data_IF_025030727358
#
_entry.id   IF_025030727358
#
_cell.length_a   1.000
_cell.length_b   1.000
_cell.length_c   1.000
_cell.angle_alpha   90.00
_cell.angle_beta   90.00
_cell.angle_gamma   90.00
#
_symmetry.space_group_name_H-M   'P 1'
#
loop_
_entity.id
_entity.type
_entity.pdbx_description
1 polymer ?
#
# COMPACT_ATOMS: atom_id res chain seq x y z
N UNK A 1 39.28 -10.02 7.22
CA UNK A 1 39.97 -8.76 7.61
C UNK A 1 39.59 -8.45 9.16
N UNK A 2 40.77 -9.02 10.31
CA UNK A 2 40.58 -8.60 11.12
C UNK A 2 40.24 -7.03 12.16
N UNK A 3 39.16 -7.23 12.85
CA UNK A 3 38.84 -6.07 13.48
C UNK A 3 39.98 -5.55 14.01
N UNK A 4 39.92 -4.16 14.70
CA UNK A 4 41.05 -3.51 15.33
C UNK A 4 40.75 -4.30 17.10
N UNK A 5 41.58 -4.59 17.81
CA UNK A 5 41.38 -5.37 19.18
C UNK A 5 40.61 -4.37 20.37
N UNK A 6 40.57 -2.95 20.29
CA UNK A 6 39.78 -2.61 20.90
C UNK A 6 38.74 -2.22 20.32
N UNK A 7 38.50 -2.34 19.06
CA UNK A 7 36.88 -1.41 18.46
C UNK A 7 36.00 -3.29 18.85
N UNK A 8 36.71 -4.18 18.59
CA UNK A 8 36.46 -5.56 18.83
C UNK A 8 35.57 -5.51 20.62
N UNK A 9 36.25 -5.59 21.38
CA UNK A 9 36.16 -4.90 22.69
C UNK A 9 35.01 -4.42 23.07
N UNK A 10 34.88 -2.91 22.05
CA UNK A 10 33.75 -2.04 22.84
C UNK A 10 32.32 -2.52 21.73
N UNK A 11 32.64 -2.89 20.96
CA UNK A 11 31.56 -3.51 19.84
C UNK A 11 31.02 -4.74 20.57
N UNK A 12 31.63 -5.63 21.34
CA UNK A 12 31.27 -6.56 22.61
C UNK A 12 30.44 -6.46 23.78
N UNK A 13 30.78 -5.01 24.46
CA UNK A 13 30.15 -4.68 25.53
C UNK A 13 28.88 -3.88 25.49
N UNK A 14 28.84 -2.81 23.89
CA UNK A 14 27.38 -2.15 23.60
C UNK A 14 26.71 -3.46 22.61
N UNK A 15 26.90 -4.62 22.08
CA UNK A 15 26.35 -5.24 22.02
C UNK A 15 25.22 -6.13 23.04
N UNK A 16 26.02 -6.52 23.96
CA UNK A 16 25.00 -6.81 25.11
C UNK A 16 24.12 -5.90 26.04
N UNK A 17 23.96 -4.92 25.51
CA UNK A 17 23.44 -3.64 26.42
C UNK A 17 22.23 -3.27 25.14
N UNK A 18 22.47 -3.36 23.67
CA UNK A 18 21.65 -2.52 22.69
C UNK A 18 20.72 -3.34 22.36
N UNK A 19 19.51 -2.45 22.56
CA UNK A 19 17.97 -3.25 21.86
C UNK A 19 18.26 -2.74 20.54
N UNK A 20 18.48 -2.15 19.57
CA UNK A 20 18.97 -1.72 18.20
C UNK A 20 20.14 -0.62 17.85
N UNK A 21 20.86 -1.18 16.52
CA UNK A 21 22.20 -0.47 16.27
C UNK A 21 22.14 0.44 15.09
N UNK A 22 22.80 0.98 14.59
CA UNK A 22 22.82 1.73 13.27
C UNK A 22 24.16 2.22 13.20
N UNK A 23 24.76 2.11 11.99
CA UNK A 23 26.11 2.25 11.17
C UNK A 23 25.72 3.38 10.18
N UNK A 24 26.78 4.34 10.85
CA UNK A 24 26.85 5.19 9.28
C UNK A 24 28.35 5.18 8.91
N UNK A 25 27.48 5.03 7.64
CA UNK A 25 29.30 4.45 7.01
C UNK A 25 29.99 5.69 6.75
N UNK A 26 29.52 6.78 6.48
CA UNK A 26 30.27 7.87 5.76
C UNK A 26 31.18 8.17 6.94
N UNK A 27 30.59 8.18 8.19
CA UNK A 27 31.08 9.04 9.35
C UNK A 27 32.06 7.26 10.12
N UNK A 28 31.76 6.40 9.74
CA UNK A 28 32.59 5.24 10.33
C UNK A 28 31.74 5.25 11.84
N UNK A 29 30.76 5.30 12.41
CA UNK A 29 30.36 5.16 13.42
C UNK A 29 29.28 4.05 13.70
N UNK A 30 29.16 3.78 14.58
CA UNK A 30 28.51 2.57 15.28
C UNK A 30 27.28 3.51 16.89
N UNK A 31 26.03 3.41 15.93
CA UNK A 31 25.25 3.83 17.24
C UNK A 31 24.50 2.70 17.99
N UNK A 32 24.32 2.63 19.25
CA UNK A 32 23.53 1.97 19.99
C UNK A 32 22.31 2.52 20.73
N UNK A 33 21.17 2.08 20.75
CA UNK A 33 20.26 2.57 21.23
C UNK A 33 19.81 1.35 22.64
N UNK A 34 20.21 2.14 23.79
CA UNK A 34 19.61 1.51 25.22
C UNK A 34 18.19 1.91 25.56
N UNK A 35 18.12 0.93 26.91
CA UNK A 35 17.14 1.91 27.44
C UNK A 35 16.67 2.94 28.21
N UNK A 36 18.35 3.65 28.23
CA UNK A 36 18.13 5.37 28.97
C UNK A 36 18.87 5.96 27.42
N UNK A 37 19.94 5.38 27.11
CA UNK A 37 20.36 6.50 26.29
C UNK A 37 20.92 6.03 24.86
N UNK A 38 21.56 7.26 24.37
CA UNK A 38 22.08 6.75 22.87
C UNK A 38 23.87 6.07 23.07
N UNK A 39 24.46 5.21 22.70
CA UNK A 39 26.35 5.25 22.56
C UNK A 39 26.39 5.42 21.36
N UNK A 40 27.28 5.86 21.34
CA UNK A 40 28.32 6.30 19.70
C UNK A 40 29.99 5.76 19.74
N UNK A 41 30.02 4.64 19.51
CA UNK A 41 31.65 4.52 18.90
C UNK A 41 32.37 5.04 17.31
N UNK A 42 33.05 5.73 17.43
CA UNK A 42 33.70 6.04 16.50
C UNK A 42 34.93 4.82 15.72
N UNK A 43 34.78 4.21 15.41
CA UNK A 43 35.53 3.13 14.23
C UNK A 43 36.89 3.40 14.21
N UNK A 44 38.23 2.71 14.03
CA UNK A 44 39.44 3.02 13.90
C UNK A 44 39.86 1.78 12.92
N UNK A 45 39.18 1.87 11.26
CA UNK A 45 39.56 1.06 10.50
C UNK A 45 40.79 1.12 10.23
N UNK A 46 41.28 -0.54 10.74
CA UNK A 46 42.48 -0.82 10.14
C UNK A 46 42.47 -1.47 8.83
N UNK A 47 42.82 -0.74 7.37
CA UNK A 47 42.96 -0.64 6.09
C UNK A 47 41.84 0.19 5.39
N UNK A 48 40.62 -1.02 4.70
CA UNK A 48 39.92 -0.65 3.54
C UNK A 48 38.29 -0.51 4.35
N UNK A 49 37.59 0.74 4.35
CA UNK A 49 36.35 0.28 5.29
C UNK A 49 35.77 0.07 4.86
N UNK A 50 34.61 -0.02 3.31
CA UNK A 50 33.73 -1.51 3.24
C UNK A 50 34.35 -2.66 4.15
N UNK A 51 35.23 -3.34 3.64
CA UNK A 51 36.24 -4.40 4.65
C UNK A 51 35.97 -4.57 6.05
N UNK A 52 36.41 -3.46 6.56
CA UNK A 52 35.90 -3.09 8.39
C UNK A 52 34.69 -2.98 8.54
N UNK A 53 33.82 -2.23 7.65
CA UNK A 53 32.23 -2.67 8.17
C UNK A 53 31.91 -3.88 7.87
N UNK A 54 32.21 -4.82 6.74
CA UNK A 54 31.76 -5.49 6.67
C UNK A 54 31.83 -6.94 7.21
N UNK A 55 33.05 -6.85 8.23
CA UNK A 55 33.68 -7.52 9.77
C UNK A 55 33.36 -6.85 10.83
N UNK A 56 32.38 -5.66 10.89
CA UNK A 56 32.26 -5.36 11.93
C UNK A 56 30.45 -5.79 12.28
N UNK A 57 29.88 -6.02 10.82
CA UNK A 57 28.51 -6.27 10.64
C UNK A 57 28.41 -8.32 11.26
N UNK A 58 29.82 -8.64 10.35
CA UNK A 58 29.85 -10.16 10.68
C UNK A 58 29.75 -10.32 12.20
N UNK A 59 30.62 -9.52 13.00
CA UNK A 59 30.90 -9.63 14.37
C UNK A 59 29.65 -9.13 15.05
N UNK A 60 28.83 -8.53 14.67
CA UNK A 60 27.37 -7.96 15.22
C UNK A 60 26.53 -8.72 14.90
N UNK A 61 26.47 -9.76 13.83
CA UNK A 61 25.66 -10.64 13.41
C UNK A 61 25.81 -12.42 14.66
N UNK A 62 26.86 -12.58 14.99
CA UNK A 62 27.46 -13.35 15.83
C UNK A 62 26.88 -13.15 16.89
N UNK A 63 27.00 -11.87 17.55
CA UNK A 63 26.05 -11.56 18.72
C UNK A 63 24.91 -11.54 19.00
N UNK A 64 24.03 -11.12 17.91
CA UNK A 64 22.77 -10.87 18.28
C UNK A 64 21.91 -11.71 17.74
N UNK A 65 22.78 -12.92 17.14
CA UNK A 65 21.96 -14.69 16.15
C UNK A 65 22.26 -15.82 16.85
N UNK A 66 23.59 -15.38 17.76
CA UNK A 66 24.34 -16.93 18.39
C UNK A 66 24.96 -17.94 17.26
N UNK A 67 24.82 -17.65 15.90
CA UNK A 67 25.35 -18.58 14.55
C UNK A 67 26.18 -17.86 13.96
N UNK A 68 27.33 -18.61 14.01
CA UNK A 68 29.14 -18.64 13.82
C UNK A 68 28.77 -18.96 12.11
N UNK A 69 28.69 -17.84 11.06
CA UNK A 69 28.86 -17.83 10.01
C UNK A 69 27.87 -16.66 9.09
N UNK A 70 27.15 -16.36 10.01
CA UNK A 70 25.88 -15.32 9.79
C UNK A 70 25.82 -14.41 8.57
N UNK A 71 26.70 -13.78 7.41
CA UNK A 71 26.13 -12.51 7.01
C UNK A 71 27.04 -12.69 5.69
N UNK A 72 26.35 -12.72 4.57
CA UNK A 72 25.50 -12.08 4.29
C UNK A 72 24.07 -13.16 3.24
N UNK A 73 23.91 -14.45 4.16
CA UNK A 73 23.26 -15.69 3.29
C UNK A 73 21.78 -15.76 4.46
N UNK A 74 21.62 -14.85 5.26
CA UNK A 74 20.85 -15.20 6.48
C UNK A 74 19.29 -14.68 5.71
N UNK A 75 20.02 -12.91 4.70
CA UNK A 75 18.30 -12.33 5.09
C UNK A 75 17.57 -12.94 3.78
N UNK A 76 18.78 -13.92 2.73
CA UNK A 76 17.60 -14.72 1.74
C UNK A 76 17.03 -16.02 2.22
N UNK A 77 17.60 -16.54 3.39
CA UNK A 77 16.90 -17.60 3.82
C UNK A 77 15.60 -17.22 4.77
N UNK A 78 15.44 -16.06 5.81
CA UNK A 78 15.00 -15.88 6.55
C UNK A 78 13.10 -15.46 5.80
N UNK A 79 13.61 -14.71 4.55
CA UNK A 79 12.28 -14.64 3.84
C UNK A 79 11.57 -16.19 3.09
N UNK A 80 11.99 -17.28 3.56
CA UNK A 80 11.13 -18.16 2.95
C UNK A 80 10.50 -19.21 4.48
N UNK A 81 10.49 -18.35 5.66
CA UNK A 81 10.56 -19.27 6.71
C UNK A 81 8.78 -19.14 7.34
N UNK A 82 8.31 -17.66 6.97
CA UNK A 82 7.03 -17.27 7.46
C UNK A 82 7.37 -16.43 8.71
N UNK A 83 6.24 -15.27 8.73
CA UNK A 83 6.11 -15.22 10.54
C UNK A 83 6.66 -15.00 11.33
N UNK A 84 8.24 -14.40 12.47
CA UNK A 84 8.71 -14.22 12.81
C UNK A 84 7.78 -14.12 14.56
N UNK A 85 8.17 -14.70 15.78
CA UNK A 85 8.01 -13.99 16.82
C UNK A 85 8.91 -13.10 16.93
N UNK A 86 8.24 -11.57 17.56
CA UNK A 86 8.95 -10.58 18.48
C UNK A 86 9.82 -10.93 18.39
N UNK A 87 10.46 -11.51 19.47
CA UNK A 87 11.70 -11.52 20.04
C UNK A 87 12.73 -11.76 18.91
N UNK A 88 12.75 -12.65 18.07
CA UNK A 88 13.49 -12.52 17.13
C UNK A 88 13.79 -11.25 16.22
N UNK A 89 12.96 -10.68 16.18
CA UNK A 89 12.73 -9.19 15.18
C UNK A 89 13.17 -8.16 16.01
N UNK A 90 13.06 -8.33 17.44
CA UNK A 90 14.21 -7.53 17.73
C UNK A 90 15.54 -7.72 17.52
N UNK A 91 16.21 -8.91 17.85
CA UNK A 91 17.61 -9.48 17.39
C UNK A 91 17.67 -8.88 15.76
N UNK A 92 17.17 -8.65 14.94
CA UNK A 92 17.44 -8.14 13.49
C UNK A 92 17.70 -6.45 13.51
N UNK A 93 17.06 -5.76 14.93
CA UNK A 93 18.02 -4.47 14.67
C UNK A 93 19.10 -4.37 15.44
N UNK A 94 19.58 -5.29 16.05
CA UNK A 94 20.89 -5.03 16.80
C UNK A 94 22.41 -5.67 15.49
N UNK A 95 21.67 -5.47 13.99
CA UNK A 95 22.52 -6.21 13.05
C UNK A 95 23.24 -4.84 12.19
N UNK A 96 22.83 -4.01 12.49
CA UNK A 96 23.13 -2.44 12.07
C UNK A 96 22.74 -2.31 10.77
N UNK A 97 22.41 -3.23 10.04
CA UNK A 97 21.96 -3.72 8.34
C UNK A 97 20.28 -2.40 8.25
N UNK A 98 20.46 -1.92 7.16
CA UNK A 98 19.64 -1.86 6.30
C UNK A 98 18.56 -2.20 6.19
N UNK A 99 18.78 -3.68 5.33
CA UNK A 99 17.89 -4.71 4.94
C UNK A 99 17.20 -5.17 6.30
N UNK A 100 18.00 -5.28 7.46
CA UNK A 100 17.13 -6.14 8.76
C UNK A 100 16.20 -5.17 8.94
N UNK A 101 16.33 -3.86 9.11
CA UNK A 101 15.36 -2.53 9.66
C UNK A 101 14.35 -2.67 8.62
N UNK A 102 14.04 -2.89 7.61
CA UNK A 102 13.26 -3.18 6.49
C UNK A 102 12.54 -4.10 6.14
N UNK A 103 13.44 -5.40 6.73
CA UNK A 103 12.22 -6.81 7.09
C UNK A 103 11.59 -6.99 8.34
N UNK A 104 12.33 -5.50 9.48
CA UNK A 104 11.49 -5.94 10.83
C UNK A 104 10.17 -4.70 10.58
N UNK A 105 9.89 -3.75 9.63
CA UNK A 105 9.42 -2.98 9.38
C UNK A 105 7.79 -2.83 8.21
N UNK A 106 8.52 -4.70 7.29
CA UNK A 106 7.43 -5.55 6.91
C UNK A 106 7.01 -6.29 7.34
N UNK A 107 6.88 -6.73 8.53
CA UNK A 107 6.79 -8.08 9.16
C UNK A 107 5.28 -7.63 10.07
N UNK A 108 4.53 -9.09 9.76
CA UNK A 108 3.08 -8.91 9.95
C UNK A 108 3.02 -8.63 11.87
N UNK A 109 4.19 -9.13 12.52
CA UNK A 109 4.24 -9.13 13.94
C UNK A 109 4.80 -7.82 15.00
N UNK A 110 4.67 -7.10 13.41
CA UNK A 110 5.50 -5.90 14.10
C UNK A 110 4.61 -4.43 15.36
N UNK A 111 5.08 -4.52 16.82
CA UNK A 111 4.53 -3.85 17.47
C UNK A 111 5.17 -2.18 17.69
N UNK A 112 4.37 -1.27 18.19
CA UNK A 112 4.70 -0.07 18.14
C UNK A 112 6.33 0.15 18.76
N UNK A 113 6.56 -0.65 19.68
CA UNK A 113 7.60 -0.63 20.25
C UNK A 113 9.05 -0.91 19.64
N UNK A 114 8.99 -2.09 18.57
CA UNK A 114 9.60 -2.33 17.76
C UNK A 114 9.41 -1.45 16.92
N UNK A 115 8.93 -1.04 16.14
CA UNK A 115 8.58 0.17 15.23
C UNK A 115 9.24 1.10 15.72
N UNK A 116 8.89 1.91 17.08
CA UNK A 116 10.03 3.03 17.86
C UNK A 116 11.51 2.75 17.07
N UNK A 117 11.96 1.58 17.64
CA UNK A 117 13.51 0.87 17.63
C UNK A 117 13.56 1.30 16.05
N UNK A 118 12.66 0.50 14.75
CA UNK A 118 12.84 0.29 13.86
C UNK A 118 13.38 1.60 13.19
N UNK A 119 12.10 2.86 13.57
CA UNK A 119 12.37 4.25 12.83
C UNK A 119 13.77 4.71 13.56
N UNK A 120 14.18 4.62 15.21
CA UNK A 120 15.65 5.50 15.44
C UNK A 120 16.75 4.59 14.48
N UNK A 121 16.55 3.44 13.82
CA UNK A 121 17.83 3.01 12.89
C UNK A 121 17.66 3.17 11.74
N UNK A 122 16.36 3.37 10.88
CA UNK A 122 16.30 3.94 9.42
C UNK A 122 15.23 4.92 9.69
N UNK A 123 15.34 6.30 9.70
CA UNK A 123 14.12 7.22 9.22
C UNK A 123 14.30 7.30 8.09
N UNK A 124 13.62 6.43 7.33
CA UNK A 124 13.34 7.03 6.08
C UNK A 124 11.65 6.69 5.66
N UNK A 125 11.39 7.33 3.94
CA UNK A 125 10.01 7.01 3.82
C UNK A 125 9.57 5.87 3.39
N UNK A 126 10.28 5.27 2.71
CA UNK A 126 9.98 3.65 2.85
C UNK A 126 9.92 2.99 3.60
N UNK A 127 10.76 3.07 4.71
CA UNK A 127 10.64 2.26 6.55
C UNK A 127 9.59 2.83 6.58
N UNK A 128 8.67 4.47 6.86
CA UNK A 128 7.70 5.18 7.32
C UNK A 128 5.82 4.49 6.81
N UNK A 129 6.14 4.44 5.25
CA UNK A 129 5.11 3.78 5.24
C UNK A 129 4.71 2.53 5.30
N UNK A 130 6.00 1.59 5.27
CA UNK A 130 5.89 0.05 5.92
C UNK A 130 5.07 -0.02 7.14
N UNK A 131 5.84 0.48 8.13
CA UNK A 131 5.37 1.04 9.64
C UNK A 131 3.92 1.58 9.53
N UNK A 132 3.48 2.23 8.57
CA UNK A 132 2.64 2.92 9.11
C UNK A 132 1.42 2.27 8.39
N UNK A 133 1.33 1.23 7.62
CA UNK A 133 0.93 0.55 6.99
C UNK A 133 -0.23 -0.97 7.97
N UNK A 134 0.44 -1.03 9.64
CA UNK A 134 0.00 -1.48 10.23
C UNK A 134 -0.74 -0.79 11.51
N UNK A 135 -1.70 -1.22 11.91
CA UNK A 135 -2.58 -0.76 12.60
C UNK A 135 -2.30 -0.58 14.13
N UNK A 136 -1.43 -1.50 14.59
CA UNK A 136 -1.09 -1.42 15.66
C UNK A 136 -0.07 -0.02 15.99
N UNK A 137 0.74 0.25 15.05
CA UNK A 137 1.77 1.39 14.83
C UNK A 137 0.89 2.52 14.61
N UNK A 138 0.10 2.55 13.55
CA UNK A 138 -0.90 3.91 13.56
C UNK A 138 -1.79 4.54 14.58
N UNK A 139 -1.94 3.15 15.32
CA UNK A 139 -2.87 3.63 16.43
C UNK A 139 -1.89 3.44 17.83
N UNK A 140 -0.20 3.60 17.59
CA UNK A 140 0.93 3.39 18.74
C UNK A 140 0.86 5.20 18.80
N UNK A 141 2.27 5.36 19.46
CA UNK A 141 2.72 6.96 19.98
C UNK A 141 3.55 7.19 18.68
N UNK A 142 4.20 6.23 17.62
CA UNK A 142 5.26 7.28 16.71
C UNK A 142 4.51 7.06 15.63
N UNK A 143 3.18 6.48 15.73
CA UNK A 143 2.23 6.81 14.32
C UNK A 143 2.18 8.61 13.49
N UNK A 144 1.79 8.63 14.58
CA UNK A 144 1.77 10.82 13.75
C UNK A 144 3.20 11.46 13.93
N UNK A 145 4.80 10.94 14.50
CA UNK A 145 5.76 10.94 13.38
C UNK A 145 5.78 10.60 12.32
N UNK A 146 5.16 9.65 11.99
CA UNK A 146 5.64 8.86 10.92
C UNK A 146 4.58 9.29 9.83
N UNK A 147 3.13 9.78 10.24
CA UNK A 147 2.84 10.88 9.54
C UNK A 147 2.65 11.80 9.08
N UNK A 148 3.54 12.50 10.06
CA UNK A 148 4.25 14.27 9.78
C UNK A 148 5.46 13.95 8.79
N UNK A 149 6.37 12.93 9.18
CA UNK A 149 7.26 13.27 8.32
C UNK A 149 7.02 12.68 6.68
N UNK A 150 5.93 11.84 6.42
CA UNK A 150 5.21 10.86 5.16
C UNK A 150 5.25 12.13 4.80
N UNK A 151 4.06 13.60 5.04
CA UNK A 151 3.37 14.72 4.71
C UNK A 151 4.51 15.42 3.97
N UNK A 152 5.80 15.60 5.08
CA UNK A 152 6.69 16.87 4.63
C UNK A 152 7.43 16.07 3.72
N UNK A 153 7.77 14.59 3.60
CA UNK A 153 8.50 14.20 2.35
C UNK A 153 8.19 14.16 0.89
N UNK A 154 6.69 14.04 1.02
CA UNK A 154 5.58 13.96 -0.17
C UNK A 154 5.73 14.62 -1.09
N UNK A 155 6.15 15.54 -1.09
CA UNK A 155 7.05 16.71 -2.03
C UNK A 155 7.99 16.26 -2.75
N UNK A 156 8.59 15.65 -2.38
CA UNK A 156 10.10 15.18 -2.92
C UNK A 156 10.33 13.48 -3.60
N UNK A 157 8.73 12.88 -3.34
CA UNK A 157 8.53 11.61 -3.54
C UNK A 157 8.87 11.82 -5.49
N UNK A 158 9.59 11.09 -6.08
CA UNK A 158 9.67 10.61 -7.73
C UNK A 158 8.73 9.69 -8.16
N UNK A 159 8.36 8.39 -7.27
CA UNK A 159 7.99 7.08 -8.05
C UNK A 159 6.45 7.76 -7.67
N UNK A 160 5.13 7.36 -8.37
CA UNK A 160 3.80 7.16 -8.71
C UNK A 160 3.30 6.44 -7.48
N UNK A 161 4.02 4.96 -7.43
CA UNK A 161 4.05 3.90 -6.42
C UNK A 161 4.14 4.25 -5.12
N UNK A 162 4.64 5.31 -4.60
CA UNK A 162 5.38 5.90 -3.31
C UNK A 162 4.47 6.98 -3.17
N UNK A 163 3.87 7.44 -4.00
CA UNK A 163 3.06 8.90 -3.72
C UNK A 163 1.34 8.40 -3.69
N UNK A 164 1.17 7.21 -4.39
CA UNK A 164 -0.05 6.55 -4.12
C UNK A 164 -0.36 5.93 -2.99
N UNK A 165 0.70 5.10 -2.33
CA UNK A 165 0.57 4.41 -1.67
C UNK A 165 1.05 5.56 0.11
N UNK A 166 1.58 6.44 -0.02
CA UNK A 166 2.17 7.39 0.61
C UNK A 166 0.46 8.48 1.18
N UNK A 167 -0.10 8.67 0.21
CA UNK A 167 -1.19 9.43 0.28
C UNK A 167 -2.52 8.17 0.37
N UNK A 168 -2.93 7.58 0.39
CA UNK A 168 -3.57 6.53 0.53
C UNK A 168 -3.09 6.00 2.18
N UNK A 169 -1.50 5.64 2.86
CA UNK A 169 -1.71 5.45 4.25
C UNK A 169 -2.43 6.85 5.01
N UNK A 170 -1.70 8.07 5.17
CA UNK A 170 -1.84 8.85 5.58
C UNK A 170 -3.67 8.97 5.77
N UNK A 171 -4.60 8.80 4.44
CA UNK A 171 -5.97 8.75 4.93
C UNK A 171 -6.63 8.15 5.21
N UNK A 172 -5.49 6.64 4.94
CA UNK A 172 -6.03 5.78 6.17
C UNK A 172 -6.13 5.67 7.39
N UNK A 173 -4.57 6.25 8.08
CA UNK A 173 -4.54 6.63 9.87
C UNK A 173 -4.93 7.29 10.34
N UNK A 174 -5.92 8.02 9.52
CA UNK A 174 -6.76 9.30 10.39
C UNK A 174 -5.93 10.13 11.37
N UNK A 175 -4.82 9.96 11.16
CA UNK A 175 -3.62 10.96 11.67
C UNK A 175 -3.86 12.37 11.56
N UNK A 176 -4.12 12.91 10.58
CA UNK A 176 -4.22 13.95 9.61
C UNK A 176 -5.23 14.87 10.03
N UNK A 177 -4.76 16.05 10.12
CA UNK A 177 -6.03 16.98 10.77
C UNK A 177 -6.64 17.62 8.87
N UNK A 178 -7.99 19.06 9.20
CA UNK A 178 -8.94 19.10 8.33
C UNK A 178 -7.75 19.93 7.45
N UNK A 179 -6.61 20.71 7.95
CA UNK A 179 -5.87 21.62 7.35
C UNK A 179 -5.34 20.78 6.90
N UNK A 180 -4.55 19.88 6.96
CA UNK A 180 -3.40 18.78 6.10
C UNK A 180 -4.06 18.35 5.47
N UNK A 181 -5.27 17.59 5.29
CA UNK A 181 -6.26 17.04 4.75
C UNK A 181 -6.80 17.87 3.45
N UNK A 182 -7.26 19.52 3.80
CA UNK A 182 -7.21 19.83 2.89
C UNK A 182 -6.33 20.11 1.91
N UNK A 183 -4.78 20.60 1.98
CA UNK A 183 -3.90 20.45 1.33
C UNK A 183 -3.80 19.48 0.28
N UNK A 184 -3.55 17.74 1.07
CA UNK A 184 -3.51 17.15 0.35
C UNK A 184 -4.61 16.83 -0.99
N UNK A 185 -5.89 17.37 -0.54
CA UNK A 185 -7.19 17.09 -1.59
C UNK A 185 -6.38 18.28 -2.89
N UNK A 186 -6.24 19.75 -2.20
CA UNK A 186 -6.15 20.63 -3.21
C UNK A 186 -5.10 19.92 -4.29
N UNK A 187 -3.70 19.34 -3.74
CA UNK A 187 -2.66 18.63 -4.44
C UNK A 187 -3.29 17.61 -5.38
N UNK A 188 -4.28 17.00 -5.25
CA UNK A 188 -5.06 16.03 -5.88
C UNK A 188 -5.54 16.30 -7.06
N UNK A 189 -6.23 17.74 -7.12
CA UNK A 189 -6.68 18.29 -8.25
C UNK A 189 -5.28 18.15 -9.44
N UNK A 190 -4.25 18.44 -9.23
CA UNK A 190 -2.97 19.03 -10.36
C UNK A 190 -2.17 17.39 -10.02
N UNK A 191 -2.23 16.73 -9.43
CA UNK A 191 -1.31 15.27 -9.23
C UNK A 191 -1.95 13.90 -9.30
N UNK A 192 -1.73 13.35 -11.08
CA UNK A 192 -2.77 12.41 -11.39
C UNK A 192 -2.40 11.14 -9.79
N UNK A 193 -0.94 10.96 -9.80
CA UNK A 193 -0.82 10.07 -8.50
C UNK A 193 -1.53 10.20 -6.54
N UNK A 194 -1.35 11.73 -6.64
CA UNK A 194 -1.96 11.95 -5.58
C UNK A 194 -3.47 11.50 -5.62
N UNK A 195 -4.19 11.78 -6.86
CA UNK A 195 -5.89 11.56 -7.22
C UNK A 195 -6.19 10.47 -6.84
N UNK A 196 -4.87 9.20 -6.86
CA UNK A 196 -5.15 7.72 -7.59
C UNK A 196 -4.74 7.28 -6.00
N UNK A 197 -3.72 8.06 -5.53
CA UNK A 197 -4.11 7.63 -3.95
C UNK A 197 -5.29 7.98 -2.96
N UNK A 198 -6.18 9.18 -3.29
CA UNK A 198 -7.40 9.42 -2.33
C UNK A 198 -8.52 7.98 -3.23
N UNK A 199 -8.38 7.72 -4.56
CA UNK A 199 -9.34 6.93 -4.96
C UNK A 199 -9.16 4.90 -4.34
N UNK A 200 -7.58 5.13 -4.03
CA UNK A 200 -7.02 3.50 -3.76
C UNK A 200 -7.54 3.61 -1.85
N UNK A 201 -7.68 4.94 -1.36
CA UNK A 201 -8.56 5.30 0.20
C UNK A 201 -10.02 4.60 0.14
N UNK A 202 -10.73 5.13 -1.03
CA UNK A 202 -11.81 4.87 -0.64
C UNK A 202 -12.87 6.44 -1.25
N UNK A 203 -14.20 5.72 -0.93
CA UNK A 203 -14.75 7.17 -2.12
C UNK A 203 -14.96 8.03 -0.47
N UNK A 204 -14.85 7.58 0.78
CA UNK A 204 -15.28 8.17 1.93
C UNK A 204 -14.15 9.94 2.02
N UNK A 205 -12.68 9.23 1.55
CA UNK A 205 -11.92 10.43 1.66
C UNK A 205 -12.02 12.00 0.10
N UNK A 206 -12.49 11.48 -0.51
CA UNK A 206 -12.89 12.42 -1.91
C UNK A 206 -13.54 13.68 -1.35
N UNK A 207 -14.67 13.64 -0.74
CA UNK A 207 -15.28 14.81 0.07
C UNK A 207 -15.27 15.19 1.10
N UNK A 208 -15.22 16.23 1.89
CA UNK A 208 -15.23 17.08 2.63
C UNK A 208 -16.42 16.40 3.79
N UNK A 209 -17.53 16.13 3.35
CA UNK A 209 -18.53 15.38 4.69
C UNK A 209 -18.35 13.74 4.37
N UNK A 210 -17.66 13.31 5.10
CA UNK A 210 -17.79 12.28 6.02
C UNK A 210 -19.08 11.88 6.46
N UNK A 211 -19.72 10.93 5.38
CA UNK A 211 -20.65 10.12 5.75
C UNK A 211 -20.05 8.69 5.16
N UNK A 212 -19.74 7.51 6.64
CA UNK A 212 -19.17 6.43 6.20
C UNK A 212 -20.28 5.64 5.39
N UNK A 213 -20.24 5.38 4.03
CA UNK A 213 -21.52 4.52 3.63
C UNK A 213 -20.65 3.05 4.02
N UNK A 214 -21.54 2.37 5.40
CA UNK A 214 -21.93 1.37 5.58
C UNK A 214 -22.78 0.23 4.40
N UNK A 215 -21.98 -0.46 3.45
CA UNK A 215 -22.86 -1.14 2.87
C UNK A 215 -23.15 -2.97 3.70
N UNK A 216 -24.20 -3.28 3.87
CA UNK A 216 -24.87 -4.57 4.78
C UNK A 216 -24.46 -6.01 3.84
N UNK A 217 -23.09 -6.36 4.10
CA UNK A 217 -22.70 -7.14 3.29
C UNK A 217 -23.58 -8.60 3.72
N UNK A 218 -24.50 -8.63 4.56
CA UNK A 218 -25.43 -9.76 4.90
C UNK A 218 -26.53 -9.82 3.84
N UNK A 219 -26.89 -8.81 3.56
CA UNK A 219 -28.22 -8.69 2.71
C UNK A 219 -27.93 -9.56 1.39
N UNK A 220 -28.82 -10.03 0.80
CA UNK A 220 -28.74 -10.43 -0.86
C UNK A 220 -28.23 -9.87 -1.77
N UNK A 221 -27.94 -10.35 -2.69
CA UNK A 221 -27.05 -9.69 -3.89
C UNK A 221 -27.85 -8.28 -4.53
N UNK A 222 -29.29 -8.63 -4.59
CA UNK A 222 -30.35 -7.55 -5.53
C UNK A 222 -30.08 -5.92 -4.26
N UNK A 223 -30.51 -6.64 -3.36
CA UNK A 223 -30.36 -5.48 -1.88
C UNK A 223 -28.63 -4.48 -1.38
N UNK A 224 -27.62 -5.47 -1.90
CA UNK A 224 -26.36 -4.71 -2.06
C UNK A 224 -25.94 -4.11 -3.19
N UNK A 225 -26.65 -4.51 -4.61
CA UNK A 225 -26.53 -3.91 -6.06
C UNK A 225 -27.93 -2.49 -5.65
N UNK A 226 -29.03 -2.88 -5.47
CA UNK A 226 -29.50 -1.38 -5.34
C UNK A 226 -28.64 -0.38 -4.12
N UNK A 227 -27.79 -0.54 -3.07
CA UNK A 227 -26.80 0.20 -2.20
C UNK A 227 -26.41 1.00 -2.74
N UNK A 228 -25.19 -0.05 -3.55
CA UNK A 228 -24.07 0.25 -4.11
C UNK A 228 -25.04 1.70 -5.70
N UNK A 229 -25.75 0.90 -6.64
CA UNK A 229 -26.53 2.06 -7.47
C UNK A 229 -26.65 3.34 -6.64
N UNK A 230 -27.35 3.23 -5.31
CA UNK A 230 -27.69 4.50 -4.83
C UNK A 230 -26.51 5.47 -4.41
N UNK A 231 -25.38 4.87 -3.46
CA UNK A 231 -24.28 5.48 -3.31
C UNK A 231 -23.76 5.62 -4.67
N UNK A 232 -23.17 5.00 -5.83
CA UNK A 232 -22.93 5.59 -7.34
C UNK A 232 -23.65 6.94 -7.89
N UNK A 233 -25.14 7.15 -6.90
CA UNK A 233 -25.95 8.44 -7.67
C UNK A 233 -25.59 9.41 -6.55
N UNK A 234 -25.32 8.94 -5.58
CA UNK A 234 -24.47 10.00 -4.25
C UNK A 234 -23.75 11.13 -5.07
N UNK A 235 -23.72 12.60 -4.15
CA UNK A 235 -22.43 13.56 -4.71
C UNK A 235 -21.20 12.79 -4.49
N UNK A 236 -20.70 11.92 -3.40
CA UNK A 236 -19.90 11.42 -3.02
C UNK A 236 -20.03 10.26 -3.84
N UNK A 237 -20.18 9.26 -4.85
CA UNK A 237 -20.22 7.91 -5.77
C UNK A 237 -19.76 8.63 -6.66
N UNK A 238 -20.36 9.98 -6.91
CA UNK A 238 -20.43 10.75 -8.50
C UNK A 238 -19.27 11.35 -8.32
N UNK A 239 -18.20 11.77 -7.64
CA UNK A 239 -17.39 12.43 -7.20
C UNK A 239 -15.89 11.39 -7.26
N UNK A 240 -16.12 10.22 -6.93
CA UNK A 240 -15.66 9.16 -7.09
C UNK A 240 -15.55 8.68 -8.32
N UNK A 241 -16.70 8.16 -8.75
CA UNK A 241 -16.36 7.75 -10.36
C UNK A 241 -15.80 8.77 -11.67
N UNK A 242 -15.73 9.90 -11.16
CA UNK A 242 -15.66 11.32 -12.12
C UNK A 242 -14.17 11.20 -11.76
N UNK A 243 -13.32 11.14 -10.43
CA UNK A 243 -12.17 10.69 -10.31
C UNK A 243 -11.49 9.60 -10.54
N UNK A 244 -12.23 8.63 -10.85
CA UNK A 244 -11.67 7.70 -11.43
C UNK A 244 -11.44 7.38 -12.62
N UNK A 245 -12.56 8.40 -13.45
CA UNK A 245 -12.64 8.43 -14.75
C UNK A 245 -11.27 9.25 -15.92
N UNK A 246 -11.24 10.66 -14.56
CA UNK A 246 -10.23 11.71 -14.82
C UNK A 246 -8.44 10.73 -15.04
N UNK A 247 -8.13 10.08 -13.38
CA UNK A 247 -7.13 9.64 -13.75
C UNK A 247 -7.13 8.38 -14.75
N UNK A 248 -7.56 8.05 -15.23
CA UNK A 248 -7.61 6.78 -16.39
C UNK A 248 -7.36 7.40 -17.54
N UNK A 249 -7.87 8.81 -17.96
CA UNK A 249 -7.79 9.59 -19.03
C UNK A 249 -6.30 10.41 -18.84
N UNK A 250 -5.67 10.41 -17.50
CA UNK A 250 -4.58 11.12 -17.22
C UNK A 250 -3.40 10.31 -16.65
N UNK A 251 -4.04 9.14 -16.85
CA UNK A 251 -2.58 8.37 -16.05
C UNK A 251 -1.57 8.65 -17.05
N UNK A 252 -0.33 7.97 -16.68
CA UNK A 252 1.20 8.62 -16.82
C UNK A 252 2.14 7.37 -17.30
N UNK A 253 1.88 6.06 -16.10
CA UNK A 253 2.69 5.26 -16.03
C UNK A 253 1.41 3.89 -15.45
N UNK A 254 2.15 2.89 -15.30
CA UNK A 254 1.74 1.44 -15.26
C UNK A 254 0.96 1.67 -13.63
N UNK A 255 1.56 2.09 -12.77
CA UNK A 255 0.87 1.68 -11.09
C UNK A 255 -0.48 3.04 -11.06
N UNK A 256 -0.44 4.14 -11.81
CA UNK A 256 -1.73 5.21 -11.82
C UNK A 256 -2.88 4.58 -12.65
N UNK A 257 -2.38 3.47 -13.67
CA UNK A 257 -3.60 2.63 -14.48
C UNK A 257 -3.95 1.49 -13.14
N UNK A 258 -2.87 0.41 -12.66
CA UNK A 258 -3.59 -0.45 -11.91
C UNK A 258 -4.12 0.20 -10.97
N UNK A 259 -3.38 0.71 -9.78
CA UNK A 259 -4.29 1.47 -8.90
C UNK A 259 -5.75 2.02 -9.10
N UNK A 260 -5.97 2.39 -9.71
CA UNK A 260 -7.24 2.99 -10.12
C UNK A 260 -8.09 2.24 -11.13
N UNK A 261 -7.44 0.83 -11.60
CA UNK A 261 -7.93 -0.02 -11.84
C UNK A 261 -8.88 -1.21 -10.42
N UNK A 262 -7.97 -1.13 -9.69
CA UNK A 262 -8.06 -1.79 -7.99
C UNK A 262 -8.86 -1.23 -7.51
N UNK A 263 -8.88 0.46 -7.37
CA UNK A 263 -9.87 0.94 -6.41
C UNK A 263 -11.36 0.45 -7.46
N UNK A 264 -11.12 0.78 -8.59
CA UNK A 264 -12.83 0.74 -9.15
C UNK A 264 -13.16 -1.30 -8.88
N UNK A 265 -12.32 -1.55 -8.77
CA UNK A 265 -12.75 -2.85 -8.55
C UNK A 265 -12.84 -3.35 -7.18
N UNK A 266 -12.13 -2.71 -5.99
CA UNK A 266 -12.64 -2.57 -4.74
C UNK A 266 -14.00 -1.84 -4.17
N UNK A 267 -14.28 -0.59 -5.02
CA UNK A 267 -15.09 0.32 -5.21
C UNK A 267 -16.96 -1.30 -5.05
N UNK A 268 -16.76 -1.94 -6.30
CA UNK A 268 -17.66 -2.97 -6.69
C UNK A 268 -17.32 -4.29 -6.14
N UNK A 269 -16.49 -4.60 -5.34
CA UNK A 269 -15.98 -5.84 -4.80
C UNK A 269 -17.36 -6.94 -3.89
N UNK A 270 -18.69 -6.37 -3.31
CA UNK A 270 -19.05 -7.27 -2.99
C UNK A 270 -20.48 -7.63 -3.99
N UNK A 271 -20.00 -7.18 -5.15
CA UNK A 271 -20.86 -8.29 -6.41
C UNK A 271 -20.38 -9.03 -6.87
N UNK A 272 -18.79 -9.17 -6.81
CA UNK A 272 -18.21 -10.29 -7.54
C UNK A 272 -18.46 -11.29 -7.14
N UNK A 273 -18.13 -11.31 -5.70
CA UNK A 273 -17.98 -12.55 -4.95
C UNK A 273 -16.64 -13.44 -5.21
N UNK A 274 -16.28 -14.81 -6.02
CA UNK A 274 -15.69 -15.69 -5.99
C UNK A 274 -15.07 -15.32 -7.10
N UNK A 275 -15.76 -14.30 -8.29
CA UNK A 275 -15.54 -14.80 -9.67
C UNK A 275 -14.05 -14.21 -9.56
N UNK A 276 -12.86 -14.92 -11.01
CA UNK A 276 -11.96 -15.19 -11.09
C UNK A 276 -11.90 -13.38 -12.07
N UNK A 277 -10.84 -12.28 -11.80
CA UNK A 277 -10.77 -11.08 -12.88
C UNK A 277 -10.52 -11.46 -14.16
N UNK A 278 -10.76 -10.67 -15.03
CA UNK A 278 -10.46 -10.90 -16.46
C UNK A 278 -9.56 -10.48 -16.91
N UNK A 279 -8.54 -10.95 -17.84
CA UNK A 279 -7.65 -11.07 -18.70
C UNK A 279 -7.84 -10.21 -20.17
N UNK A 280 -9.13 -9.84 -20.45
CA UNK A 280 -9.06 -9.09 -21.48
C UNK A 280 -10.31 -8.59 -21.55
N UNK A 281 -10.97 -7.27 -22.29
CA UNK A 281 -11.91 -6.74 -22.91
C UNK A 281 -13.25 -7.83 -23.13
N UNK A 282 -12.46 -8.57 -23.96
CA UNK A 282 -13.56 -9.95 -23.88
C UNK A 282 -14.08 -10.80 -22.99
N UNK A 283 -13.19 -11.29 -22.14
CA UNK A 283 -13.26 -12.17 -20.97
C UNK A 283 -14.58 -11.09 -19.99
N UNK A 284 -14.43 -9.74 -19.93
CA UNK A 284 -14.63 -9.22 -19.18
C UNK A 284 -16.43 -8.85 -19.37
N UNK A 285 -16.20 -8.40 -21.06
CA UNK A 285 -17.94 -8.60 -21.65
C UNK A 285 -18.48 -9.83 -21.55
N UNK A 286 -17.93 -11.22 -21.47
CA UNK A 286 -18.36 -12.55 -21.68
C UNK A 286 -18.68 -12.71 -19.60
N UNK A 287 -17.85 -12.42 -19.12
CA UNK A 287 -18.28 -12.45 -17.88
C UNK A 287 -19.95 -11.29 -17.39
N UNK A 288 -19.55 -10.08 -17.53
CA UNK A 288 -20.40 -9.30 -17.20
C UNK A 288 -21.63 -10.11 -17.27
N UNK A 289 -22.07 -10.74 -18.82
CA UNK A 289 -23.63 -10.96 -19.72
C UNK A 289 -23.96 -12.06 -18.60
N UNK A 290 -22.96 -13.04 -18.51
CA UNK A 290 -23.02 -14.29 -17.86
C UNK A 290 -23.88 -14.30 -15.66
N UNK A 291 -23.20 -13.57 -15.22
CA UNK A 291 -23.55 -12.67 -14.26
C UNK A 291 -25.13 -11.72 -14.45
N UNK A 292 -25.02 -10.92 -15.69
CA UNK A 292 -26.60 -10.49 -15.41
C UNK A 292 -27.42 -11.33 -16.01
N UNK A 293 -27.23 -12.09 -16.78
CA UNK A 293 -28.07 -13.61 -17.02
C UNK A 293 -28.48 -14.73 -15.66
N UNK A 294 -27.58 -14.44 -14.93
CA UNK A 294 -27.84 -15.19 -13.70
C UNK A 294 -28.83 -14.59 -12.70
N UNK A 295 -28.47 -13.16 -12.57
CA UNK A 295 -29.35 -12.80 -11.28
C UNK A 295 -31.19 -12.59 -12.09
N UNK A 296 -31.04 -12.66 -13.72
CA UNK A 296 -32.50 -13.03 -14.15
C UNK A 296 -33.43 -14.23 -13.97
N UNK A 297 -32.43 -15.69 -13.77
CA UNK A 297 -33.19 -17.01 -13.72
C UNK A 297 -33.85 -17.49 -12.39
N UNK A 298 -33.57 -16.44 -11.42
CA UNK A 298 -34.11 -17.13 -10.25
C UNK A 298 -35.60 -16.90 -9.90
N UNK A 299 -36.48 -16.32 -10.38
CA UNK A 299 -37.83 -16.29 -10.31
C UNK A 299 -39.09 -16.95 -11.38
N UNK A 300 -39.07 -17.79 -10.23
CA UNK A 300 -40.69 -18.45 -10.62
C UNK A 300 -41.98 -17.85 -10.26
N UNK A 301 -42.57 -17.31 -11.33
CA UNK A 301 -43.72 -17.29 -11.91
C UNK A 301 -44.88 -17.35 -10.49
N UNK A 302 -44.66 -16.11 -9.14
CA UNK A 302 -45.64 -15.50 -8.63
C UNK A 302 -45.35 -14.98 -7.47
N UNK A 303 -45.28 -13.70 -7.59
CA UNK A 303 -45.52 -12.66 -6.62
C UNK A 303 -45.45 -11.01 -7.44
N UNK A 304 -46.48 -10.38 -7.61
CA UNK A 304 -46.66 -9.49 -7.76
C UNK A 304 -46.62 -7.99 -6.89
N UNK A 305 -45.70 -8.24 -6.07
CA UNK A 305 -45.54 -6.84 -5.31
C UNK A 305 -44.17 -5.91 -5.81
N UNK A 306 -44.30 -4.75 -6.51
CA UNK A 306 -43.33 -4.70 -6.65
C UNK A 306 -41.91 -4.23 -5.81
N UNK A 307 -40.33 -4.04 -6.61
CA UNK A 307 -39.37 -3.55 -5.83
C UNK A 307 -38.56 -2.88 -7.24
N UNK A 308 -37.93 -1.63 -6.78
CA UNK A 308 -37.82 -0.74 -7.79
C UNK A 308 -35.98 -1.48 -8.11
N UNK A 309 -35.52 -2.34 -8.09
CA UNK A 309 -34.37 -2.82 -8.74
C UNK A 309 -34.29 -3.14 -10.42
N UNK A 310 -35.99 -3.30 -10.68
CA UNK A 310 -36.02 -3.47 -12.06
C UNK A 310 -35.61 -2.39 -13.15
N UNK A 311 -35.13 -1.23 -12.53
CA UNK A 311 -35.30 0.12 -13.38
C UNK A 311 -34.14 0.60 -14.15
N UNK A 312 -32.82 -0.33 -14.37
CA UNK A 312 -31.69 0.12 -15.16
C UNK A 312 -30.80 -1.26 -15.14
N UNK A 313 -31.35 -2.08 -16.16
CA UNK A 313 -30.10 -3.09 -16.27
C UNK A 313 -28.80 -2.66 -17.00
N UNK A 314 -28.58 -1.62 -17.38
CA UNK A 314 -27.27 -0.98 -18.06
C UNK A 314 -26.66 -0.34 -17.18
N UNK A 315 -27.22 0.07 -16.39
CA UNK A 315 -26.40 0.50 -14.66
C UNK A 315 -26.25 -0.76 -13.76
N UNK A 316 -26.91 -1.55 -13.83
CA UNK A 316 -26.34 -3.27 -13.04
C UNK A 316 -25.36 -4.07 -13.41
N UNK A 317 -25.43 -3.77 -15.21
CA UNK A 317 -24.28 -4.28 -15.83
C UNK A 317 -22.79 -3.32 -15.56
N UNK A 318 -23.20 -2.01 -15.74
CA UNK A 318 -22.15 -1.16 -15.32
C UNK A 318 -21.36 -1.38 -14.08
N UNK A 319 -22.03 -1.50 -12.92
CA UNK A 319 -21.58 -1.71 -11.47
C UNK A 319 -20.91 -2.89 -11.76
N UNK A 320 -21.30 -3.89 -12.13
CA UNK A 320 -20.43 -5.56 -12.42
C UNK A 320 -19.57 -5.09 -12.66
N UNK A 321 -19.92 -4.68 -14.05
CA UNK A 321 -18.08 -4.04 -15.01
C UNK A 321 -17.43 -3.54 -13.78
N UNK A 322 -17.73 -2.83 -13.27
CA UNK A 322 -16.38 -1.65 -12.41
C UNK A 322 -15.75 -3.16 -11.26
N UNK A 323 -16.42 -4.03 -10.89
CA UNK A 323 -16.49 -4.81 -9.40
C UNK A 323 -15.61 -6.18 -10.47
N UNK A 324 -15.59 -6.05 -11.19
CA UNK A 324 -14.92 -6.84 -11.99
C UNK A 324 -13.41 -6.04 -12.54
N UNK A 325 -12.71 -4.73 -12.67
CA UNK A 325 -11.58 -3.95 -12.49
C UNK A 325 -10.44 -4.31 -11.86
N UNK A 326 -9.69 -4.83 -12.17
CA UNK A 326 -7.99 -4.68 -11.71
C UNK A 326 -6.65 -5.28 -12.24
N UNK A 327 -5.47 -5.20 -11.81
CA UNK A 327 -4.32 -5.18 -12.79
C UNK A 327 -4.56 -6.16 -13.58
N UNK A 328 -5.31 -7.78 -13.29
CA UNK A 328 -5.36 -8.81 -14.63
C UNK A 328 -5.79 -8.03 -15.59
N UNK A 329 -6.73 -7.47 -16.15
CA UNK A 329 -7.42 -6.93 -17.24
C UNK A 329 -5.81 -6.27 -17.88
N UNK A 330 -5.01 -5.88 -17.40
CA UNK A 330 -4.13 -4.59 -18.36
C UNK A 330 -2.72 -5.98 -17.85
N UNK A 331 -2.15 -6.76 -17.19
CA UNK A 331 -0.93 -7.10 -16.79
C UNK A 331 -0.34 -7.73 -18.19
N UNK A 332 -1.55 -8.58 -19.32
CA UNK A 332 -1.37 -8.89 -20.53
C UNK A 332 -0.19 -7.80 -21.11
N UNK A 333 -0.74 -6.40 -21.18
CA UNK A 333 -0.37 -5.43 -21.97
C UNK A 333 1.77 -5.00 -21.15
N UNK A 334 1.21 -4.94 -19.69
CA UNK A 334 2.49 -4.19 -19.77
C UNK A 334 3.80 -5.34 -19.42
N UNK A 335 3.02 -6.70 -19.71
CA UNK A 335 4.14 -7.83 -19.35
C UNK A 335 4.83 -7.89 -20.87
N UNK A 336 4.48 -7.15 -21.69
CA UNK A 336 5.00 -6.84 -23.18
C UNK A 336 5.35 -5.48 -23.35
N UNK A 337 5.11 -4.52 -22.67
CA UNK A 337 5.10 -3.02 -23.00
C UNK A 337 5.42 -2.40 -21.81
N UNK A 338 6.59 -1.60 -21.96
CA UNK A 338 6.86 -0.20 -21.33
C UNK A 338 6.55 0.83 -21.73
N UNK A 339 5.79 1.28 -22.66
CA UNK A 339 4.94 2.15 -22.72
C UNK A 339 4.70 3.19 -21.41
N UNK A 340 4.74 3.99 -21.42
CA UNK A 340 4.17 5.34 -20.60
C UNK A 340 3.25 6.70 -21.10
N UNK A 341 2.37 7.69 -20.39
CA UNK A 341 1.62 8.61 -20.93
C UNK A 341 0.78 8.13 -21.87
N UNK A 342 1.17 9.15 -23.10
CA UNK A 342 -0.09 9.22 -24.34
C UNK A 342 0.10 7.82 -24.89
N UNK A 343 0.92 7.07 -25.23
CA UNK A 343 1.48 5.83 -26.13
C UNK A 343 0.41 4.76 -25.30
N UNK A 344 0.92 4.91 -24.07
CA UNK A 344 0.79 3.74 -22.90
C UNK A 344 -0.89 3.71 -23.37
N UNK A 345 -1.91 4.71 -22.93
CA UNK A 345 -3.15 5.06 -23.19
C UNK A 345 -3.96 4.76 -24.31
N UNK A 346 -3.03 5.07 -25.46
CA UNK A 346 -3.86 4.72 -27.02
C UNK A 346 -3.45 3.19 -27.07
N UNK A 347 -2.52 2.48 -26.20
CA UNK A 347 -2.59 1.29 -26.90
C UNK A 347 -3.48 0.17 -25.98
N UNK A 348 -3.60 0.75 -24.67
CA UNK A 348 -4.43 -0.03 -23.66
C UNK A 348 -5.94 0.73 -23.60
N UNK A 349 -6.77 1.89 -24.56
CA UNK A 349 -7.83 2.06 -24.94
C UNK A 349 -8.85 0.98 -25.30
N UNK A 350 -8.60 -0.07 -26.19
CA UNK A 350 -9.42 -0.90 -26.56
C UNK A 350 -9.55 -2.31 -25.14
N UNK A 351 -9.09 -2.16 -24.54
CA UNK A 351 -8.81 -2.76 -23.28
C UNK A 351 -9.54 -1.98 -22.28
N UNK A 352 -9.34 -0.73 -21.88
CA UNK A 352 -10.24 0.45 -20.89
C UNK A 352 -12.05 0.65 -21.16
N UNK A 353 -12.11 0.34 -23.07
CA UNK A 353 -13.35 0.94 -23.58
C UNK A 353 -14.78 0.72 -22.85
N UNK A 354 -14.44 -0.94 -22.60
CA UNK A 354 -15.79 -1.05 -21.40
C UNK A 354 -15.76 -0.29 -19.92
N UNK A 355 -14.84 -0.68 -19.82
CA UNK A 355 -14.48 0.24 -18.12
C UNK A 355 -15.23 2.39 -18.22
N UNK A 356 -14.35 2.65 -19.53
CA UNK A 356 -15.13 4.24 -19.78
C UNK A 356 -16.49 3.99 -19.97
N UNK A 357 -17.07 3.17 -20.93
CA UNK A 357 -18.59 2.85 -21.00
C UNK A 357 -19.51 3.05 -19.59
N UNK A 358 -18.95 1.50 -19.22
CA UNK A 358 -19.53 1.52 -17.58
C UNK A 358 -19.32 2.82 -16.64
N UNK A 359 -18.24 3.57 -16.64
CA UNK A 359 -18.17 5.18 -15.67
C UNK A 359 -18.86 5.94 -16.35
N UNK A 360 -19.21 6.40 -17.57
CA UNK A 360 -20.51 7.05 -18.25
C UNK A 360 -22.16 6.42 -17.99
N UNK A 361 -21.91 5.20 -18.17
CA UNK A 361 -23.63 4.94 -17.42
C UNK A 361 -23.72 4.83 -16.58
N UNK A 362 -22.71 4.99 -15.46
CA UNK A 362 -23.12 5.67 -13.84
C UNK A 362 -22.71 6.85 -13.70
N UNK A 363 -22.51 7.72 -14.41
CA UNK A 363 -22.18 9.43 -14.09
C UNK A 363 -23.50 9.94 -14.74
N UNK A 364 -24.34 9.42 -15.74
CA UNK A 364 -25.60 9.55 -16.28
C UNK A 364 -26.44 9.68 -15.42
N UNK A 365 -26.92 10.85 -15.02
CA UNK A 365 -28.32 11.02 -13.87
C UNK A 365 -29.12 11.36 -14.77
N UNK A 366 -30.45 10.54 -14.15
CA UNK A 366 -32.23 10.49 -14.61
C UNK A 366 -32.07 12.27 -14.41
#
# INVERSE_FOLDING_TARGET
>A
MQLADEDTLRLNVLATTALAIRIDEKTMCVEALTEHQTHRIELKPTGHPDRYLRAVRENLSVLALGTPGGYPVFIRRWTRTGALETERLAGLLRLGEAEAVVAVAASPNLDDELARRAWWCLPTAEVARLMLSHPDVANGSIGPELSQFLLDHLPFEDTSRSIIDTVKLLLCSRLLNEEESGRLRARAENHVACMVGFLSAGPNYLCATQAASRFDTESGNDALMEQLLQHAGSPQGQTFLRCAQQALEKAIDMDTVVDTLNALGDYGKPLRGETVLPRSAQDLLQIVESLTNSSGTALDSDEVAANQSAKNPDRQSALITLSLCGEPLVAPFFAKSDAVGSLMRKKLEPVLEPVFAALETLMKQN
#
